data_IF_210221307046
#
_entry.id   IF_210221307046
#
_cell.length_a   1.000
_cell.length_b   1.000
_cell.length_c   1.000
_cell.angle_alpha   90.00
_cell.angle_beta   90.00
_cell.angle_gamma   90.00
#
_symmetry.space_group_name_H-M   'P 1'
#
loop_
_entity.id
_entity.type
_entity.pdbx_description
1 polymer ?
#
# COMPACT_ATOMS: atom_id res chain seq x y z
N UNK A 1 13.46 13.22 1.45
CA UNK A 1 14.06 12.98 2.63
C UNK A 1 13.93 11.36 3.16
N UNK A 2 14.48 10.47 2.71
CA UNK A 2 14.58 8.93 3.26
C UNK A 2 15.51 8.87 3.71
N UNK A 3 15.92 8.27 4.87
CA UNK A 3 16.97 7.85 5.26
C UNK A 3 17.22 6.29 5.38
N UNK A 4 18.33 5.60 4.73
CA UNK A 4 18.65 4.38 5.36
C UNK A 4 19.06 3.94 6.82
N UNK A 5 18.32 3.01 7.34
CA UNK A 5 18.41 2.36 8.84
C UNK A 5 18.11 0.93 9.23
N UNK A 6 18.95 0.67 10.11
CA UNK A 6 18.51 -0.74 10.39
C UNK A 6 16.96 -1.17 10.24
N UNK A 7 16.91 -2.18 9.65
CA UNK A 7 15.84 -2.78 9.15
C UNK A 7 14.98 -4.22 10.22
N UNK A 8 14.02 -4.65 9.08
CA UNK A 8 13.54 -6.44 9.48
C UNK A 8 14.22 -7.37 9.24
N UNK A 9 14.79 -6.71 7.58
CA UNK A 9 15.91 -7.60 7.50
C UNK A 9 16.69 -6.52 6.57
N UNK A 10 18.39 -6.61 7.84
CA UNK A 10 19.20 -5.74 7.19
C UNK A 10 18.97 -4.18 7.15
N UNK A 11 18.40 -3.84 6.21
CA UNK A 11 18.18 -2.25 5.84
C UNK A 11 16.67 -1.79 5.75
N UNK A 12 16.42 -0.91 6.08
CA UNK A 12 14.51 -0.25 6.19
C UNK A 12 14.80 1.33 5.78
N UNK A 13 14.13 1.44 4.90
CA UNK A 13 13.58 3.02 4.65
C UNK A 13 12.97 3.46 5.72
N UNK A 14 13.44 5.02 6.20
CA UNK A 14 12.47 5.56 7.21
C UNK A 14 12.17 6.84 6.38
N UNK A 15 10.74 6.89 6.58
CA UNK A 15 9.73 8.00 6.48
C UNK A 15 9.85 8.69 7.43
N UNK A 16 9.63 10.15 7.53
CA UNK A 16 9.24 11.33 8.28
C UNK A 16 7.77 12.14 8.29
N UNK A 17 6.75 11.64 7.20
CA UNK A 17 5.69 12.25 7.25
C UNK A 17 5.16 13.07 6.64
N UNK A 18 6.10 14.12 6.12
CA UNK A 18 5.92 15.49 5.51
C UNK A 18 7.46 14.78 3.89
N UNK A 19 6.69 14.94 3.27
CA UNK A 19 7.38 15.18 1.67
C UNK A 19 8.77 13.72 1.62
N UNK A 20 8.54 12.76 2.52
CA UNK A 20 9.23 11.47 2.52
C UNK A 20 8.69 10.85 1.52
N UNK A 21 9.56 10.43 0.32
CA UNK A 21 8.86 9.25 -0.65
C UNK A 21 9.85 8.81 -1.04
N UNK A 22 9.79 7.22 -1.81
CA UNK A 22 10.32 6.72 -2.53
C UNK A 22 9.32 6.77 -4.10
N UNK A 23 9.94 6.82 -5.20
CA UNK A 23 9.20 6.24 -6.28
C UNK A 23 9.55 5.05 -7.48
N UNK A 24 9.23 4.56 -8.13
CA UNK A 24 9.43 3.69 -9.08
C UNK A 24 8.73 3.51 -10.24
N UNK A 25 9.13 3.38 -11.47
CA UNK A 25 8.69 3.70 -12.56
C UNK A 25 8.53 2.20 -13.46
N UNK A 26 7.39 1.87 -13.83
CA UNK A 26 7.24 0.73 -14.81
C UNK A 26 6.65 -0.43 -14.95
N UNK A 27 5.55 -0.19 -13.67
CA UNK A 27 4.39 -0.86 -13.30
C UNK A 27 3.00 -0.92 -14.43
N UNK A 28 2.94 -1.63 -15.83
CA UNK A 28 2.55 -1.78 -16.52
C UNK A 28 0.92 -2.33 -15.95
N UNK A 29 1.21 -3.34 -15.25
CA UNK A 29 0.15 -3.89 -14.56
C UNK A 29 -0.60 -3.71 -13.65
N UNK A 30 0.18 -2.81 -12.74
CA UNK A 30 -0.67 -2.51 -11.78
C UNK A 30 -2.04 -1.22 -11.22
N UNK A 31 -2.45 -0.83 -10.34
CA UNK A 31 -3.96 0.14 -10.37
C UNK A 31 -3.71 1.06 -11.55
N UNK A 32 -4.28 1.37 -12.66
CA UNK A 32 -4.46 2.07 -13.74
C UNK A 32 -3.33 2.60 -14.97
N UNK A 33 -2.72 1.12 -14.53
CA UNK A 33 -1.43 0.36 -15.91
C UNK A 33 -2.64 0.36 -17.11
N UNK A 34 -1.74 0.37 -17.59
CA UNK A 34 -1.57 0.26 -19.18
C UNK A 34 -2.80 -0.75 -19.85
N UNK A 35 -2.87 -2.36 -18.93
CA UNK A 35 -3.72 -3.16 -18.70
C UNK A 35 -4.78 -2.98 -17.53
N UNK A 36 -6.43 -2.74 -18.19
CA UNK A 36 -7.40 -2.91 -17.32
C UNK A 36 -7.32 -4.33 -16.73
N UNK A 37 -7.57 -3.98 -15.21
CA UNK A 37 -7.94 -5.08 -14.54
C UNK A 37 -7.06 -5.91 -14.44
N UNK A 38 -5.90 -6.10 -14.66
CA UNK A 38 -5.13 -7.42 -14.64
C UNK A 38 -4.54 -7.61 -13.61
N UNK A 39 -4.65 -8.84 -12.82
CA UNK A 39 -3.81 -8.91 -11.65
C UNK A 39 -2.48 -8.34 -11.08
N UNK A 40 -2.24 -8.02 -9.55
CA UNK A 40 -0.88 -7.47 -9.02
C UNK A 40 -1.30 -7.69 -7.88
N UNK A 41 -0.01 -7.80 -7.02
CA UNK A 41 0.14 -7.52 -5.74
C UNK A 41 1.07 -7.22 -5.09
N UNK A 42 0.63 -6.09 -4.24
CA UNK A 42 1.97 -5.69 -3.32
C UNK A 42 2.07 -6.39 -1.93
N UNK A 43 3.83 -6.66 -1.71
CA UNK A 43 4.14 -6.96 0.14
C UNK A 43 4.72 -5.86 0.04
N UNK A 44 4.54 -6.00 1.92
CA UNK A 44 5.98 -5.04 2.43
C UNK A 44 5.50 -5.36 4.01
N UNK A 45 6.97 -4.94 4.65
CA UNK A 45 6.71 -4.83 6.10
C UNK A 45 7.06 -3.10 6.52
N UNK A 46 6.10 -3.13 7.30
CA UNK A 46 5.96 -1.50 8.05
C UNK A 46 6.36 -1.59 9.69
N UNK A 47 6.82 -0.80 10.12
CA UNK A 47 6.92 -0.22 11.82
C UNK A 47 6.64 0.94 11.98
N UNK A 48 5.70 1.66 12.21
CA UNK A 48 4.87 2.65 12.30
C UNK A 48 5.05 3.48 13.97
N UNK A 49 6.22 4.73 13.30
CA UNK A 49 6.49 5.54 14.92
C UNK A 49 5.37 6.43 15.30
N UNK A 50 4.01 6.16 14.64
CA UNK A 50 2.80 6.66 14.93
C UNK A 50 1.49 6.27 13.81
N UNK A 51 0.75 6.19 14.74
CA UNK A 51 -0.88 5.90 14.16
C UNK A 51 -2.00 6.87 13.14
N UNK A 52 -1.27 8.18 13.27
CA UNK A 52 -1.41 9.00 12.25
C UNK A 52 -2.20 8.34 10.93
N UNK A 53 -3.55 9.10 10.74
CA UNK A 53 -4.21 8.39 9.09
C UNK A 53 -3.51 8.90 8.35
N UNK A 54 -2.82 8.41 7.38
CA UNK A 54 -1.67 8.49 6.19
C UNK A 54 -1.48 7.44 5.60
N UNK A 55 -1.04 7.51 4.05
CA UNK A 55 -0.52 6.98 2.96
C UNK A 55 0.52 5.52 2.75
N UNK A 56 0.42 5.07 2.97
CA UNK A 56 2.25 4.11 2.42
C UNK A 56 2.00 3.81 1.36
N UNK A 57 0.92 3.35 0.06
CA UNK A 57 1.41 3.01 -1.49
C UNK A 57 0.61 3.62 -1.58
N UNK A 58 1.07 4.48 -2.49
CA UNK A 58 0.50 4.75 -3.81
C UNK A 58 1.00 4.52 -5.27
N UNK A 59 -0.52 4.14 -6.16
CA UNK A 59 -0.09 4.21 -7.42
C UNK A 59 -0.59 5.40 -8.38
N UNK A 60 0.26 6.27 -9.65
CA UNK A 60 -0.31 7.42 -10.40
C UNK A 60 0.57 6.93 -11.68
N UNK A 61 -0.37 7.40 -12.74
CA UNK A 61 -0.37 7.05 -14.22
C UNK A 61 0.31 8.35 -14.59
N UNK A 62 0.73 9.82 -13.79
CA UNK A 62 1.41 11.24 -13.91
C UNK A 62 1.86 11.03 -12.49
N UNK A 63 2.75 12.03 -12.52
CA UNK A 63 3.19 12.79 -11.77
C UNK A 63 2.57 14.14 -11.32
N UNK A 64 1.30 14.15 -11.25
CA UNK A 64 0.55 15.08 -10.72
C UNK A 64 -0.50 14.68 -9.91
N UNK A 65 -0.87 16.07 -9.25
CA UNK A 65 -1.70 15.84 -8.22
C UNK A 65 -3.10 15.30 -8.98
N UNK A 66 -4.04 14.53 -7.90
CA UNK A 66 -5.53 13.96 -8.42
C UNK A 66 -5.32 12.76 -9.97
N UNK A 67 -3.68 12.85 -10.17
CA UNK A 67 -3.70 11.83 -10.93
C UNK A 67 -3.15 10.34 -10.83
N UNK A 68 -3.64 9.74 -8.93
CA UNK A 68 -3.15 8.70 -8.60
C UNK A 68 -4.38 8.25 -7.29
N UNK A 69 -3.91 7.13 -6.91
CA UNK A 69 -4.88 6.46 -5.73
C UNK A 69 -3.91 5.82 -4.76
N UNK A 70 -4.30 6.01 -3.49
CA UNK A 70 -3.78 5.78 -2.47
C UNK A 70 -4.38 4.38 -2.11
N UNK A 71 -3.58 3.15 -2.20
CA UNK A 71 -3.89 1.79 -2.47
C UNK A 71 -3.65 1.28 -1.02
N UNK A 72 -2.29 1.79 -0.10
CA UNK A 72 -2.75 1.32 1.53
C UNK A 72 -2.21 2.18 2.22
N UNK A 73 -3.03 2.28 3.23
CA UNK A 73 -2.85 3.38 4.45
C UNK A 73 -2.88 3.00 5.86
N UNK A 74 -3.14 3.66 6.50
CA UNK A 74 -3.22 3.82 8.11
C UNK A 74 -4.30 4.31 8.00
N UNK A 75 -5.78 4.26 8.61
CA UNK A 75 -6.99 4.74 8.81
C UNK A 75 -6.84 4.63 10.63
N UNK A 76 -6.99 6.21 11.27
CA UNK A 76 -7.37 6.38 12.61
C UNK A 76 -8.45 7.94 12.37
N UNK A 77 -9.27 7.52 13.69
CA UNK A 77 -10.25 8.58 13.85
C UNK A 77 -9.77 9.49 14.96
N UNK A 78 -8.60 9.22 15.63
CA UNK A 78 -8.16 10.70 16.45
C UNK A 78 -6.41 10.23 16.50
N UNK A 79 -5.56 9.31 16.15
CA UNK A 79 -4.47 9.37 15.61
C UNK A 79 -3.69 9.01 17.12
N UNK A 80 -4.68 7.99 17.65
CA UNK A 80 -4.63 6.94 18.91
C UNK A 80 -4.21 5.56 18.88
N UNK A 81 -5.04 5.64 17.90
CA UNK A 81 -5.15 4.20 17.41
C UNK A 81 -4.89 3.88 15.83
N UNK A 82 -4.74 2.91 14.95
CA UNK A 82 -4.49 2.75 13.59
C UNK A 82 -4.77 1.55 13.20
N UNK A 83 -5.47 1.43 12.37
CA UNK A 83 -5.96 0.08 11.29
C UNK A 83 -5.15 0.12 9.53
N UNK A 84 -4.65 -0.63 9.78
CA UNK A 84 -4.48 -0.70 7.91
C UNK A 84 -5.48 -1.02 7.00
N UNK A 85 -5.61 0.42 6.18
CA UNK A 85 -6.18 0.24 5.03
C UNK A 85 -6.21 0.09 3.53
N UNK A 86 -7.28 -0.78 2.62
CA UNK A 86 -7.14 -0.92 1.65
C UNK A 86 -8.35 -0.16 1.26
N UNK A 87 -7.54 0.47 -0.11
CA UNK A 87 -9.10 1.31 -0.78
C UNK A 87 -8.44 0.67 -2.25
N UNK A 88 -9.84 0.55 -3.27
CA UNK A 88 -9.73 0.85 -4.77
C UNK A 88 -9.75 2.84 -4.65
N UNK A 89 -10.12 3.29 -6.40
CA UNK A 89 -10.12 4.77 -6.44
C UNK A 89 -10.78 5.50 -4.67
N UNK A 90 -11.57 5.27 -4.41
CA UNK A 90 -12.26 5.82 -3.11
C UNK A 90 -13.35 4.57 -2.78
N UNK A 91 -14.13 3.70 -3.30
CA UNK A 91 -14.22 2.50 -3.04
C UNK A 91 -14.40 1.32 -3.84
N UNK A 92 -13.90 0.18 -4.11
CA UNK A 92 -14.44 -0.37 -2.53
C UNK A 92 -13.15 -0.29 -1.69
N UNK A 93 -13.58 -0.91 0.03
CA UNK A 93 -12.24 -0.33 0.66
C UNK A 93 -12.48 -1.59 1.96
N UNK A 94 -11.16 -2.11 2.65
CA UNK A 94 -10.98 -3.19 3.56
C UNK A 94 -10.46 -2.60 4.98
N UNK A 95 -10.94 -2.28 5.97
CA UNK A 95 -10.25 -2.25 7.05
C UNK A 95 -10.09 -3.21 7.94
N UNK A 96 -8.20 -3.33 8.24
CA UNK A 96 -7.91 -4.52 8.51
C UNK A 96 -7.77 -4.96 10.39
N UNK A 97 -7.18 -5.00 10.88
CA UNK A 97 -6.89 -5.06 12.50
C UNK A 97 -6.16 -3.90 12.99
N UNK A 98 -6.35 -3.57 14.14
CA UNK A 98 -5.16 -2.59 14.95
C UNK A 98 -4.22 -2.83 14.56
N UNK A 99 -3.43 -2.10 14.46
CA UNK A 99 -1.95 -2.19 14.95
C UNK A 99 -1.51 -1.41 16.14
N UNK A 100 0.27 -1.53 16.45
CA UNK A 100 0.89 -1.03 17.75
C UNK A 100 2.19 -0.36 16.46
N UNK A 101 2.58 0.69 17.26
CA UNK A 101 3.64 1.53 17.05
C UNK A 101 5.05 0.80 17.07
N UNK A 102 6.03 0.94 16.75
CA UNK A 102 7.55 0.62 16.65
C UNK A 102 7.26 -0.96 16.58
N UNK A 103 6.36 -1.55 16.09
CA UNK A 103 6.16 -3.17 15.95
C UNK A 103 6.08 -3.27 14.48
N UNK A 104 7.27 -4.44 13.78
CA UNK A 104 7.04 -4.80 12.41
C UNK A 104 5.85 -5.68 12.22
N UNK A 105 5.00 -4.93 11.11
CA UNK A 105 3.48 -5.72 10.54
C UNK A 105 3.88 -6.13 8.79
N UNK A 106 3.35 -7.18 9.00
CA UNK A 106 3.57 -7.18 7.51
C UNK A 106 2.30 -7.14 6.79
N UNK A 107 2.30 -6.28 5.81
CA UNK A 107 0.83 -6.25 4.86
C UNK A 107 0.81 -6.69 3.72
N UNK A 108 0.35 -7.70 3.31
CA UNK A 108 -0.10 -7.75 1.49
C UNK A 108 -1.23 -7.24 1.16
N UNK A 109 -1.31 -7.04 0.08
CA UNK A 109 -2.41 -6.84 -1.10
C UNK A 109 -2.33 -7.44 -2.30
N UNK A 110 -3.39 -7.90 -2.83
CA UNK A 110 -3.57 -8.70 -3.60
C UNK A 110 -5.33 -8.00 -4.62
N UNK A 111 -5.18 -7.89 -5.90
CA UNK A 111 -5.96 -7.54 -6.54
C UNK A 111 -5.82 -9.11 -7.39
N UNK A 112 -7.05 -9.04 -7.96
CA UNK A 112 -7.77 -9.94 -9.20
C UNK A 112 -8.96 -9.88 -9.37
N UNK A 113 -9.78 -9.39 -10.77
CA UNK A 113 -10.55 -9.34 -11.60
C UNK A 113 -12.03 -10.09 -10.06
N UNK A 114 -11.73 -10.95 -9.90
CA UNK A 114 -12.51 -12.05 -9.25
C UNK A 114 -12.93 -11.78 -7.81
N UNK A 115 -11.81 -11.43 -7.56
CA UNK A 115 -11.93 -11.21 -5.88
C UNK A 115 -11.94 -9.49 -5.35
N UNK A 116 -11.51 -8.96 -6.82
CA UNK A 116 -10.95 -7.51 -5.80
C UNK A 116 -9.71 -7.44 -5.34
N UNK A 117 -9.53 -6.28 -4.74
CA UNK A 117 -8.73 -5.80 -3.84
C UNK A 117 -8.94 -7.40 -2.43
N UNK A 118 -7.77 -7.96 -1.97
CA UNK A 118 -7.83 -8.96 -0.46
C UNK A 118 -6.31 -8.62 0.40
N UNK A 119 -6.48 -8.03 1.30
CA UNK A 119 -6.06 -7.79 2.26
C UNK A 119 -5.34 -8.97 3.40
N UNK A 120 -4.15 -8.88 3.53
CA UNK A 120 -3.16 -10.22 4.24
C UNK A 120 -2.51 -8.78 5.23
N UNK A 121 -2.57 -9.26 6.52
CA UNK A 121 -1.91 -8.83 7.52
C UNK A 121 -1.11 -10.18 8.59
N UNK A 122 0.30 -9.72 8.71
CA UNK A 122 0.98 -10.81 9.28
C UNK A 122 1.01 -11.97 8.79
N UNK A 123 0.66 -12.40 7.58
CA UNK A 123 0.25 -13.83 6.95
C UNK A 123 -0.93 -14.33 6.83
N UNK A 124 -1.72 -13.42 7.38
CA UNK A 124 -3.35 -13.86 8.00
C UNK A 124 -4.08 -13.37 6.89
N UNK A 125 -5.12 -14.01 6.29
CA UNK A 125 -6.41 -13.22 5.15
C UNK A 125 -6.94 -12.56 6.30
N UNK A 126 -7.68 -11.71 5.96
CA UNK A 126 -8.34 -10.12 6.12
C UNK A 126 -9.78 -10.79 5.81
N UNK A 127 -9.46 -10.18 4.29
CA UNK A 127 -10.82 -10.32 4.10
C UNK A 127 -10.85 -10.03 2.15
N UNK A 128 -11.41 -9.71 1.11
CA UNK A 128 -12.19 -8.95 0.28
C UNK A 128 -12.84 -8.16 -0.25
N UNK A 129 -12.39 -7.06 -1.11
CA UNK A 129 -13.76 -6.42 -1.68
C UNK A 129 -15.08 -7.04 -2.60
N UNK A 130 -14.64 -8.21 -2.65
CA UNK A 130 -15.44 -8.58 -4.30
C UNK A 130 -15.13 -8.03 -5.56
N UNK A 131 -15.14 -8.65 -6.51
CA UNK A 131 -15.23 -8.20 -7.95
C UNK A 131 -15.52 -6.81 -8.12
N UNK A 132 -14.63 -5.87 -8.53
CA UNK A 132 -14.42 -4.67 -9.12
C UNK A 132 -13.66 -4.42 -10.13
N UNK A 133 -13.26 -3.43 -10.93
CA UNK A 133 -12.71 -2.74 -11.95
C UNK A 133 -11.60 -2.00 -12.04
N UNK A 134 -10.58 -1.83 -11.80
CA UNK A 134 -9.74 -0.14 -11.78
C UNK A 134 -9.71 -0.08 -13.57
N UNK A 135 -9.91 1.10 -13.50
CA UNK A 135 -9.95 1.92 -15.35
C UNK A 135 -8.68 2.20 -15.73
N UNK A 136 -8.59 1.58 -17.22
CA UNK A 136 -7.18 2.03 -17.58
C UNK A 136 -6.75 3.53 -17.82
N UNK A 137 -5.55 3.65 -17.66
CA UNK A 137 -4.83 5.33 -18.00
C UNK A 137 -4.54 4.99 -19.19
N UNK A 138 -4.12 4.18 -19.91
CA UNK A 138 -2.95 4.03 -20.80
C UNK A 138 -1.61 4.07 -20.58
N UNK A 139 -1.62 4.71 -19.59
CA UNK A 139 0.17 4.99 -19.34
C UNK A 139 0.68 3.95 -18.16
N UNK A 140 2.22 3.63 -18.19
CA UNK A 140 3.11 3.15 -17.42
C UNK A 140 3.05 3.44 -15.95
N UNK A 141 2.67 3.16 -15.17
CA UNK A 141 2.43 3.52 -13.62
C UNK A 141 4.04 3.87 -13.38
N UNK A 142 3.70 4.87 -12.27
CA UNK A 142 5.07 4.86 -10.26
C UNK A 142 4.12 3.99 -9.52
N UNK A 143 4.76 3.79 -8.73
CA UNK A 143 4.68 3.13 -7.68
C UNK A 143 4.85 3.70 -6.62
N UNK A 144 4.34 4.72 -5.35
CA UNK A 144 5.04 5.40 -4.46
C UNK A 144 5.14 4.79 -3.14
N UNK A 145 5.61 4.88 -2.46
CA UNK A 145 6.28 4.45 -1.10
C UNK A 145 6.09 6.02 -0.03
N UNK A 146 5.33 5.96 0.74
CA UNK A 146 4.82 7.85 1.90
C UNK A 146 4.18 8.25 0.68
N UNK A 147 4.10 9.65 1.23
CA UNK A 147 3.21 10.31 0.41
C UNK A 147 3.75 11.54 -0.41
N UNK A 148 3.46 11.32 -2.23
CA UNK A 148 4.31 12.21 -3.05
C UNK A 148 3.16 13.50 -3.62
N UNK A 149 2.00 12.79 -3.68
CA UNK A 149 1.00 13.74 -3.99
C UNK A 149 -0.41 13.83 -3.48
N UNK A 150 -1.20 14.59 -3.60
CA UNK A 150 -2.88 15.10 -3.12
C UNK A 150 -3.44 13.33 -4.28
N UNK A 151 -3.78 12.38 -3.73
CA UNK A 151 -4.94 11.94 -4.51
C UNK A 151 -6.40 11.83 -4.39
N UNK A 152 -7.11 11.64 -5.12
CA UNK A 152 -8.19 11.39 -4.67
C UNK A 152 -8.70 10.41 -4.40
N UNK A 153 -8.61 10.46 -2.84
CA UNK A 153 -9.03 9.26 -2.09
C UNK A 153 -10.32 9.74 -1.06
N UNK A 154 -10.65 9.10 -0.82
CA UNK A 154 -12.09 8.75 0.07
C UNK A 154 -11.86 8.19 1.71
N UNK A 155 -11.04 7.59 2.03
CA UNK A 155 -11.00 7.26 3.08
C UNK A 155 -9.13 6.86 3.58
N UNK A 156 -8.39 6.68 2.39
CA UNK A 156 -6.82 7.15 2.70
C UNK A 156 -6.89 8.26 3.24
N UNK A 157 -5.93 8.92 3.67
CA UNK A 157 -5.99 10.40 4.12
C UNK A 157 -4.76 10.89 3.39
N UNK A 158 -4.59 11.68 2.44
CA UNK A 158 -3.42 12.32 1.77
C UNK A 158 -2.42 13.34 2.52
N UNK A 159 -1.84 12.13 3.49
CA UNK A 159 -0.55 12.61 5.10
C UNK A 159 0.13 11.81 4.04
N UNK A 160 1.58 11.94 4.77
CA UNK A 160 2.80 11.30 4.63
C UNK A 160 2.62 10.34 6.00
N UNK A 161 2.83 9.20 5.54
CA UNK A 161 3.06 8.25 7.06
C UNK A 161 4.48 8.44 7.35
N UNK A 162 4.52 7.81 9.07
CA UNK A 162 5.64 7.86 10.13
C UNK A 162 6.22 6.61 10.18
N UNK A 163 7.39 6.11 10.10
CA UNK A 163 8.12 4.64 10.28
C UNK A 163 8.57 4.33 8.98
N UNK A 164 9.17 3.06 9.64
CA UNK A 164 9.55 2.40 8.56
C UNK A 164 9.40 1.46 7.47
N UNK A 165 9.67 1.42 6.62
CA UNK A 165 8.91 0.27 5.21
C UNK A 165 10.21 -0.62 5.16
N UNK A 166 10.26 -1.91 4.91
CA UNK A 166 11.57 -2.66 4.71
C UNK A 166 10.74 -3.50 3.58
N UNK A 167 11.62 -4.26 3.00
CA UNK A 167 11.18 -6.15 1.85
C UNK A 167 9.83 -5.14 1.07
N UNK A 168 9.56 -4.58 0.49
CA UNK A 168 8.71 -4.31 -0.90
C UNK A 168 8.90 -4.99 -2.24
N UNK A 169 7.60 -5.99 -1.66
CA UNK A 169 7.65 -6.89 -3.09
C UNK A 169 6.56 -6.22 -4.06
N UNK A 170 6.86 -6.54 -5.43
CA UNK A 170 5.10 -6.10 -6.13
C UNK A 170 5.27 -7.37 -7.33
N UNK A 171 4.01 -7.77 -7.51
CA UNK A 171 4.22 -9.04 -8.26
C UNK A 171 3.37 -8.72 -9.37
N UNK A 172 3.09 -9.31 -10.65
CA UNK A 172 2.31 -9.35 -11.87
C UNK A 172 1.37 -10.27 -11.57
N UNK A 173 0.92 -10.46 -10.62
CA UNK A 173 -0.12 -12.10 -10.44
C UNK A 173 -0.87 -11.85 -8.89
N UNK A 174 -1.66 -12.10 -8.78
CA UNK A 174 -2.10 -12.36 -7.56
C UNK A 174 -1.70 -13.77 -6.39
N UNK A 175 -1.20 -12.62 -5.85
CA UNK A 175 -0.33 -14.07 -4.66
C UNK A 175 -1.55 -15.35 -4.22
N UNK A 176 -1.37 -16.03 -3.64
CA UNK A 176 -1.71 -17.31 -2.61
C UNK A 176 -1.41 -17.06 -1.03
N UNK A 177 -2.43 -17.96 -0.39
CA UNK A 177 -2.46 -17.01 0.78
C UNK A 177 -0.69 -18.00 1.03
N UNK A 178 -0.23 -19.34 0.39
CA UNK A 178 0.74 -20.02 0.63
C UNK A 178 1.92 -18.79 0.41
N UNK A 179 1.83 -17.69 -0.71
CA UNK A 179 3.01 -16.83 -1.11
C UNK A 179 3.08 -16.07 -0.48
N UNK A 180 1.54 -15.37 0.19
CA UNK A 180 2.00 -14.45 1.52
C UNK A 180 2.46 -14.94 2.72
N UNK A 181 2.32 -16.29 3.32
CA UNK A 181 2.64 -16.83 4.49
C UNK A 181 4.75 -16.83 4.06
N UNK A 182 4.51 -17.36 2.84
CA UNK A 182 6.09 -17.33 3.01
C UNK A 182 6.88 -15.53 3.01
N UNK A 183 6.48 -14.88 2.56
CA UNK A 183 6.69 -12.90 2.39
C UNK A 183 6.47 -12.69 3.88
N UNK A 184 5.48 -13.24 4.68
CA UNK A 184 5.60 -13.10 6.00
C UNK A 184 6.43 -13.39 7.27
N UNK A 185 6.98 -14.33 6.51
CA UNK A 185 8.07 -15.22 7.37
C UNK A 185 9.37 -14.91 7.28
N UNK A 186 9.48 -14.24 5.82
CA UNK A 186 11.13 -13.64 5.89
C UNK A 186 11.24 -12.37 6.73
#
# INVERSE_FOLDING_TARGET
>A
NTVIVSGRVNQAIRFTGSLSYFYAYGFFQAAYGVYASKSFSVSLWINPTALTASTIVQFSYNLTTFRCHNLIGIFSNYGTTGQIIVQGMYWPIIVGPYITTNTWTHISVTYSFTNGLSLYVNGVYIGHTGSFTFSNSGYITYLQLGFMYTCSSASISNTGYQGLVDEVYVHSRELTQADVTALANA
#
